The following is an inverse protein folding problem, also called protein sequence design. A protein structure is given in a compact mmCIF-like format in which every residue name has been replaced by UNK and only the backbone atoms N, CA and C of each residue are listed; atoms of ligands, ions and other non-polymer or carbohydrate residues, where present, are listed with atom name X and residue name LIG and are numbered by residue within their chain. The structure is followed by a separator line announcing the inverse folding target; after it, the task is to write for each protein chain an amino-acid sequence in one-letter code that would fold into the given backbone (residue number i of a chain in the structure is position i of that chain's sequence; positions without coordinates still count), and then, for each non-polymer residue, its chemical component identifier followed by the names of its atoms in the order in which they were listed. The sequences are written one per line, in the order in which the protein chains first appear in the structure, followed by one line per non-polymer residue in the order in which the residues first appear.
data_IF_588941814949
#
_entry.id   IF_588941814949
#
_cell.length_a   1.000
_cell.length_b   1.000
_cell.length_c   1.000
_cell.angle_alpha   90.00
_cell.angle_beta   90.00
_cell.angle_gamma   90.00
#
_symmetry.space_group_name_H-M   'P 1'
#
loop_
_entity.id
_entity.type
_entity.pdbx_description
1 polymer ?
#
# COMPACT_ATOMS: atom_id res chain seq x y z
N UNK A 1 29.75 17.74 23.05
CA UNK A 1 29.57 16.87 22.15
C UNK A 1 28.57 16.50 22.27
N UNK A 2 27.03 16.92 21.81
CA UNK A 2 25.90 16.11 21.69
C UNK A 2 26.15 14.85 21.50
N UNK A 3 25.30 14.29 22.38
CA UNK A 3 25.45 12.79 21.94
C UNK A 3 24.92 11.83 20.34
N UNK A 4 25.01 11.49 19.42
CA UNK A 4 24.66 10.80 18.66
C UNK A 4 23.38 10.25 18.66
N UNK A 5 22.89 9.60 19.88
CA UNK A 5 21.62 9.68 19.70
C UNK A 5 20.65 11.03 19.58
N UNK A 6 21.00 12.20 19.95
CA UNK A 6 20.32 13.17 20.30
C UNK A 6 20.26 13.88 19.07
N UNK A 7 21.47 13.57 17.74
CA UNK A 7 21.54 14.24 16.61
C UNK A 7 20.21 13.51 16.21
N UNK A 8 20.55 12.45 15.88
CA UNK A 8 19.44 11.22 15.49
C UNK A 8 18.25 11.52 15.57
N UNK A 9 17.73 11.38 16.94
CA UNK A 9 16.37 12.10 17.52
C UNK A 9 15.63 13.73 16.45
N UNK A 10 16.65 14.49 16.42
CA UNK A 10 16.52 15.86 15.63
C UNK A 10 16.37 15.73 14.33
N UNK A 11 17.12 14.90 13.48
CA UNK A 11 16.78 14.58 12.35
C UNK A 11 15.68 13.61 12.07
N UNK A 12 15.42 13.16 12.95
CA UNK A 12 13.82 12.76 12.56
C UNK A 12 12.68 13.34 12.61
N UNK A 13 13.08 14.24 13.74
CA UNK A 13 11.75 15.13 14.02
C UNK A 13 11.63 16.49 13.24
N UNK A 14 13.10 16.95 12.28
CA UNK A 14 12.89 17.97 11.62
C UNK A 14 12.58 17.66 10.53
N UNK A 15 13.41 16.15 9.87
CA UNK A 15 12.75 15.65 8.47
C UNK A 15 11.30 15.37 8.22
N UNK A 16 10.22 15.13 9.40
CA UNK A 16 9.36 14.56 9.14
C UNK A 16 9.05 12.77 9.00
N UNK A 17 9.88 12.53 8.97
CA UNK A 17 10.54 11.49 8.36
C UNK A 17 9.94 10.54 8.51
N UNK A 18 8.78 10.02 9.64
CA UNK A 18 7.33 9.47 9.55
C UNK A 18 6.26 10.18 9.72
N UNK A 19 5.50 10.26 8.23
CA UNK A 19 4.50 11.04 7.83
C UNK A 19 3.50 9.98 7.75
N UNK A 20 1.74 9.46 7.90
CA UNK A 20 1.66 7.96 7.26
C UNK A 20 1.57 7.41 6.01
N UNK A 21 1.81 9.02 4.92
CA UNK A 21 1.90 8.72 3.40
C UNK A 21 3.51 8.13 2.96
N UNK A 22 4.22 8.52 4.12
CA UNK A 22 5.72 8.23 3.94
C UNK A 22 5.87 7.03 4.27
N UNK A 23 5.34 6.41 5.53
CA UNK A 23 5.26 5.29 6.07
C UNK A 23 4.15 4.54 5.12
N UNK A 24 3.41 4.19 4.57
CA UNK A 24 3.06 3.56 3.47
C UNK A 24 3.63 3.37 1.92
N UNK A 25 4.61 4.54 1.78
CA UNK A 25 5.27 4.26 0.81
C UNK A 25 6.70 3.57 1.39
N UNK A 26 7.21 3.64 2.58
CA UNK A 26 8.70 3.01 2.70
C UNK A 26 7.79 1.66 3.23
N UNK A 27 6.91 1.14 3.98
CA UNK A 27 6.74 -0.24 4.38
C UNK A 27 6.14 -1.00 3.01
N UNK A 28 5.19 -0.11 2.53
CA UNK A 28 4.45 -1.11 1.40
C UNK A 28 4.59 -1.29 -0.28
N UNK A 29 6.03 -0.02 -0.17
CA UNK A 29 6.11 0.44 -1.40
C UNK A 29 4.98 1.09 -2.63
N UNK A 30 4.01 1.67 -1.40
CA UNK A 30 3.31 2.42 -2.06
C UNK A 30 3.39 4.31 -3.14
N UNK A 31 2.92 4.29 -4.04
CA UNK A 31 2.91 5.87 -4.68
C UNK A 31 1.71 6.54 -4.14
N UNK A 32 1.73 7.74 -4.13
CA UNK A 32 0.67 8.64 -3.83
C UNK A 32 -0.59 8.21 -3.96
N UNK A 33 -1.23 7.66 -5.38
CA UNK A 33 -2.36 7.32 -5.48
C UNK A 33 -3.08 5.89 -5.01
N UNK A 34 -1.68 5.32 -4.83
CA UNK A 34 -1.86 4.05 -3.83
C UNK A 34 -2.86 4.11 -2.48
N UNK A 35 -1.51 4.84 -2.01
CA UNK A 35 -1.89 5.38 -0.48
C UNK A 35 -3.33 6.13 -0.55
N UNK A 36 -3.79 6.81 -1.48
CA UNK A 36 -4.63 7.47 -1.29
C UNK A 36 -6.37 6.35 -1.29
N UNK A 37 -5.88 5.94 -2.39
CA UNK A 37 -6.80 4.91 -2.78
C UNK A 37 -7.12 3.75 -1.56
N UNK A 38 -5.85 3.36 -0.87
CA UNK A 38 -5.98 2.71 0.36
C UNK A 38 -6.72 3.24 1.38
N UNK A 39 -6.48 4.60 1.96
CA UNK A 39 -7.10 5.16 2.48
C UNK A 39 -8.03 5.66 2.21
N UNK A 40 -9.12 5.40 1.14
CA UNK A 40 -10.49 5.43 1.02
C UNK A 40 -11.22 4.02 1.28
N UNK A 41 -10.20 2.82 1.10
CA UNK A 41 -11.14 1.57 1.06
C UNK A 41 -11.17 1.56 2.55
N UNK A 42 -10.12 1.49 3.27
CA UNK A 42 -9.79 1.79 4.82
C UNK A 42 -10.85 2.36 5.59
N UNK A 43 -12.19 3.26 4.86
CA UNK A 43 -13.38 4.27 5.28
C UNK A 43 -14.15 3.65 4.66
N UNK A 44 -14.32 3.26 3.44
CA UNK A 44 -15.41 2.68 3.29
C UNK A 44 -15.38 1.16 2.38
N UNK A 45 -16.70 0.39 2.95
CA UNK A 45 -16.22 -1.03 2.59
C UNK A 45 -17.05 -1.30 0.83
N UNK A 46 -17.22 -2.11 0.26
CA UNK A 46 -17.58 -2.30 -0.64
C UNK A 46 -17.53 -1.52 -2.08
N UNK A 47 -16.06 -1.18 -2.06
CA UNK A 47 -16.24 0.39 -3.32
C UNK A 47 -15.98 -0.27 -4.47
N UNK A 48 -16.74 0.41 -5.34
CA UNK A 48 -16.24 -0.48 -6.95
C UNK A 48 -15.31 0.59 -7.65
N UNK A 49 -14.39 -0.10 -8.43
CA UNK A 49 -13.42 0.49 -9.41
C UNK A 49 -14.30 1.49 -10.18
N UNK A 50 -15.40 2.10 -10.42
CA UNK A 50 -16.50 3.36 -10.77
C UNK A 50 -16.04 4.05 -9.97
N UNK A 51 -16.57 4.19 -8.50
CA UNK A 51 -16.49 4.98 -7.48
C UNK A 51 -15.21 5.28 -7.35
N UNK A 52 -14.22 4.83 -7.14
CA UNK A 52 -12.79 5.14 -7.27
C UNK A 52 -12.39 5.93 -8.62
N UNK A 53 -12.89 5.86 -9.88
CA UNK A 53 -12.21 6.32 -11.40
C UNK A 53 -12.67 7.77 -10.71
N UNK A 54 -13.96 8.14 -10.43
CA UNK A 54 -14.87 9.18 -9.95
C UNK A 54 -14.47 9.84 -8.62
N UNK A 55 -14.01 9.37 -7.75
CA UNK A 55 -13.07 9.83 -6.60
C UNK A 55 -12.32 10.77 -6.65
N UNK A 56 -11.30 9.45 -7.42
CA UNK A 56 -9.78 10.30 -7.60
C UNK A 56 -9.68 11.19 -8.56
N UNK A 57 -10.56 11.29 -9.68
CA UNK A 57 -10.21 11.52 -11.34
C UNK A 57 -9.54 10.88 -11.41
N UNK A 58 -9.15 9.75 -11.88
CA UNK A 58 -8.21 9.13 -12.64
C UNK A 58 -8.92 7.70 -13.44
N UNK A 59 -8.25 7.36 -14.92
CA UNK A 59 -8.73 6.50 -15.27
C UNK A 59 -8.70 5.16 -14.84
N UNK A 60 -9.35 4.34 -15.77
CA UNK A 60 -9.78 3.33 -14.98
C UNK A 60 -8.74 2.35 -15.09
N UNK A 61 -7.01 2.12 -15.88
CA UNK A 61 -6.43 1.36 -16.01
C UNK A 61 -5.41 1.71 -14.82
N UNK A 62 -5.41 2.96 -14.47
CA UNK A 62 -4.90 3.74 -13.14
C UNK A 62 -5.15 3.70 -11.73
N UNK A 63 -6.32 3.22 -11.92
CA UNK A 63 -7.41 2.35 -10.84
C UNK A 63 -6.91 1.26 -10.75
N UNK A 64 -7.16 0.43 -11.48
CA UNK A 64 -6.79 -0.97 -11.58
C UNK A 64 -5.68 -1.35 -11.40
N UNK A 65 -4.45 -0.41 -11.76
CA UNK A 65 -2.84 -0.84 -11.52
C UNK A 65 -2.89 -0.74 -9.70
N UNK A 66 -3.94 0.40 -9.17
CA UNK A 66 -3.35 0.49 -7.51
C UNK A 66 -4.15 -0.53 -7.18
N UNK A 67 -5.61 -1.15 -7.47
CA UNK A 67 -5.96 -1.85 -6.56
C UNK A 67 -5.47 -3.49 -6.99
N UNK A 68 -4.82 -3.73 -8.18
CA UNK A 68 -3.79 -5.07 -8.24
C UNK A 68 -2.74 -4.90 -7.08
N UNK A 69 -1.64 -3.94 -7.13
CA UNK A 69 -1.08 -3.36 -6.04
C UNK A 69 -1.36 -3.47 -4.41
N UNK A 70 -2.29 -3.02 -4.26
CA UNK A 70 -2.87 -3.20 -3.12
C UNK A 70 -3.17 -4.94 -2.68
N UNK A 71 -3.89 -5.33 -3.91
CA UNK A 71 -4.15 -7.08 -3.81
C UNK A 71 -2.97 -7.65 -3.24
N UNK A 72 -2.32 -7.59 -4.10
CA UNK A 72 -1.14 -8.06 -3.86
C UNK A 72 0.08 -7.91 -2.30
N UNK A 73 0.02 -6.74 -2.29
CA UNK A 73 0.75 -6.36 -0.38
C UNK A 73 -0.41 -6.94 0.28
N UNK A 74 -1.85 -7.72 0.09
CA UNK A 74 -2.30 -8.01 1.04
C UNK A 74 -3.28 -7.34 1.96
N UNK A 75 -3.34 -6.20 1.56
CA UNK A 75 -4.08 -5.26 2.58
C UNK A 75 -5.88 -4.73 2.02
N UNK A 76 -5.71 -5.64 1.20
CA UNK A 76 -7.25 -5.71 0.65
C UNK A 76 -7.49 -6.65 0.23
N UNK A 77 -8.94 -6.91 -0.09
CA UNK A 77 -9.96 -7.72 -0.59
C UNK A 77 -11.22 -7.38 -1.34
N UNK A 78 -10.84 -8.90 -3.16
CA UNK A 78 -11.86 -8.33 -3.88
C UNK A 78 -12.43 -9.41 -4.02
N UNK A 79 -14.00 -9.21 -4.25
CA UNK A 79 -14.76 -10.02 -3.83
C UNK A 79 -16.42 -9.49 -5.46
N UNK A 80 -16.55 -10.73 -6.17
CA UNK A 80 -17.46 -10.46 -7.55
C UNK A 80 -18.45 -10.38 -6.41
N UNK A 81 -19.84 -9.83 -7.01
CA UNK A 81 -21.31 -9.70 -7.00
C UNK A 81 -21.47 -9.24 -8.13
N UNK A 82 -22.97 -10.16 -8.18
CA UNK A 82 -24.23 -9.76 -9.23
C UNK A 82 -24.61 -8.18 -9.44
N UNK A 83 -24.75 -7.75 -10.00
CA UNK A 83 -25.15 -6.69 -10.38
C UNK A 83 -26.62 -6.13 -9.92
N UNK A 84 -27.48 -7.24 -9.55
CA UNK A 84 -28.71 -7.53 -8.95
C UNK A 84 -28.67 -7.31 -7.58
N UNK A 85 -27.68 -8.09 -6.97
CA UNK A 85 -26.82 -7.80 -5.60
C UNK A 85 -26.66 -6.44 -5.36
N UNK A 86 -25.94 -6.42 -5.85
CA UNK A 86 -25.60 -4.86 -5.67
C UNK A 86 -26.39 -3.98 -5.68
N UNK A 87 -27.15 -3.58 -6.67
CA UNK A 87 -28.01 -2.57 -7.05
C UNK A 87 -29.40 -2.27 -5.99
N UNK A 88 -29.65 -3.90 -4.88
CA UNK A 88 -30.33 -4.06 -4.11
C UNK A 88 -29.39 -3.38 -2.82
N UNK A 89 -28.81 -3.28 -2.81
CA UNK A 89 -27.70 -3.09 -1.25
C UNK A 89 -27.47 -1.99 -1.77
N UNK A 90 -27.42 -1.33 -2.95
CA UNK A 90 -27.14 0.59 -3.08
C UNK A 90 -28.14 1.32 -3.19
N UNK A 91 -29.42 0.95 -2.79
CA UNK A 91 -30.66 1.11 -2.58
C UNK A 91 -31.23 2.31 -4.39
N UNK A 92 -30.36 1.55 -5.00
CA UNK A 92 -31.03 1.63 -6.48
C UNK A 92 -32.08 0.84 -7.01
N UNK A 93 -32.62 0.13 -6.51
CA UNK A 93 -34.10 -0.81 -6.42
C UNK A 93 -33.69 -1.96 -7.83
N UNK A 94 -34.83 -2.62 -8.04
CA UNK A 94 -34.44 -3.89 -8.60
C UNK A 94 -33.86 -3.49 -10.10
N UNK A 95 -32.83 -3.96 -10.89
CA UNK A 95 -31.68 -3.78 -12.15
C UNK A 95 -32.58 -5.37 -12.63
N UNK A 96 -33.05 -4.71 -14.25
CA UNK A 96 -32.95 -6.03 -15.32
C UNK A 96 -31.46 -6.20 -15.61
N UNK A 97 -30.49 -5.61 -15.51
CA UNK A 97 -29.22 -5.74 -16.20
C UNK A 97 -28.55 -6.97 -15.96
N UNK A 98 -28.02 -7.50 -16.48
CA UNK A 98 -27.37 -9.14 -15.79
C UNK A 98 -25.94 -8.41 -15.99
N UNK A 99 -24.97 -9.31 -15.30
CA UNK A 99 -23.26 -8.98 -15.26
C UNK A 99 -23.13 -9.28 -13.83
N UNK A 100 -21.60 -9.05 -13.70
CA UNK A 100 -20.72 -9.21 -12.65
C UNK A 100 -19.71 -7.52 -12.23
N UNK A 101 -20.05 -7.30 -11.26
CA UNK A 101 -18.72 -6.70 -10.32
C UNK A 101 -18.13 -6.82 -9.39
N UNK A 102 -17.25 -6.02 -9.32
CA UNK A 102 -15.75 -6.11 -8.23
C UNK A 102 -16.34 -5.01 -7.21
N UNK A 103 -16.16 -5.70 -6.08
CA UNK A 103 -16.04 -4.83 -5.15
C UNK A 103 -14.90 -5.35 -4.03
N UNK A 104 -14.66 -3.94 -3.53
CA UNK A 104 -13.23 -4.15 -2.80
C UNK A 104 -13.54 -3.68 -1.69
N UNK A 105 -12.72 -4.51 -0.57
CA UNK A 105 -12.71 -3.85 0.95
C UNK A 105 -11.90 -3.96 1.58
N UNK A 106 -11.10 -3.25 3.04
CA UNK A 106 -10.29 -3.84 3.15
C UNK A 106 -10.16 -5.15 3.91
N UNK A 107 -8.88 -5.34 4.31
CA UNK A 107 -8.70 -6.83 5.55
C UNK A 107 -9.21 -6.37 6.41
N UNK A 108 -8.90 -7.41 7.35
CA UNK A 108 -8.77 -7.16 8.49
C UNK A 108 -7.92 -6.32 9.58
N UNK A 109 -8.19 -5.24 10.08
CA UNK A 109 -7.18 -3.96 10.50
C UNK A 109 -6.07 -4.59 11.33
N UNK A 110 -6.54 -5.51 12.09
CA UNK A 110 -5.24 -5.76 13.55
C UNK A 110 -4.58 -6.94 12.85
N UNK A 111 -4.83 -7.72 11.47
CA UNK A 111 -4.17 -8.46 10.61
C UNK A 111 -3.38 -7.47 10.11
N UNK A 112 -3.69 -6.18 9.31
CA UNK A 112 -2.74 -5.59 8.55
C UNK A 112 -2.16 -4.85 9.12
N UNK A 113 -2.16 -4.22 10.72
CA UNK A 113 -1.12 -4.03 11.58
C UNK A 113 -0.01 -4.69 11.87
N UNK A 114 -0.16 -6.08 12.22
CA UNK A 114 0.20 -7.00 12.46
C UNK A 114 1.60 -7.15 11.03
N UNK A 115 0.87 -7.39 10.30
CA UNK A 115 1.97 -7.79 8.47
C UNK A 115 2.39 -6.22 8.33
N UNK A 116 2.18 -4.79 8.81
CA UNK A 116 3.25 -4.00 9.10
C UNK A 116 4.31 -4.01 9.46
N UNK A 117 4.05 -4.63 11.14
CA UNK A 117 5.06 -5.06 11.91
C UNK A 117 6.28 -5.84 11.59
N UNK A 118 5.39 -6.98 10.93
CA UNK A 118 6.41 -7.81 10.93
C UNK A 118 7.21 -7.40 9.41
N UNK A 119 6.82 -6.80 8.79
CA UNK A 119 7.55 -6.00 7.49
C UNK A 119 8.62 -5.55 7.77
N UNK A 120 8.36 -4.37 8.66
CA UNK A 120 8.99 -3.15 9.03
C UNK A 120 10.13 -4.19 10.07
N UNK A 121 9.95 -4.91 10.80
CA UNK A 121 11.21 -5.99 11.33
C UNK A 121 12.33 -6.40 10.28
N UNK A 122 11.45 -7.67 9.43
CA UNK A 122 12.00 -8.19 8.61
C UNK A 122 13.04 -6.93 7.85
N UNK A 123 12.28 -6.17 7.25
CA UNK A 123 12.75 -4.58 6.57
C UNK A 123 14.41 -3.97 7.22
N UNK A 124 14.03 -3.53 8.55
CA UNK A 124 15.09 -3.69 9.34
C UNK A 124 16.35 -4.86 9.16
N UNK A 125 15.98 -6.12 9.72
CA UNK A 125 16.92 -6.95 9.88
C UNK A 125 17.70 -7.01 8.50
N UNK A 126 17.05 -6.80 7.59
CA UNK A 126 17.38 -6.87 6.06
C UNK A 126 18.44 -5.56 6.01
N UNK A 127 18.69 -4.62 6.38
CA UNK A 127 19.25 -3.09 6.30
C UNK A 127 19.97 -3.52 7.22
N UNK A 128 20.04 -3.59 8.08
CA UNK A 128 20.98 -4.01 8.96
C UNK A 128 22.07 -4.81 8.74
N UNK A 129 22.45 -6.19 8.01
CA UNK A 129 22.67 -7.11 7.28
C UNK A 129 23.62 -6.11 6.24
N UNK A 130 22.84 -5.86 5.56
CA UNK A 130 23.45 -4.45 4.22
C UNK A 130 24.62 -3.48 4.90
N UNK A 131 24.11 -2.78 6.51
CA UNK A 131 25.06 -1.97 6.30
C UNK A 131 26.33 -2.98 7.37
N UNK A 132 26.22 -3.96 7.85
CA UNK A 132 27.63 -4.75 8.41
C UNK A 132 28.04 -5.59 7.95
N UNK A 133 28.15 -5.43 6.30
CA UNK A 133 28.21 -6.21 5.54
C UNK A 133 28.71 -4.66 4.27
N UNK A 134 28.76 -3.46 4.45
CA UNK A 134 28.89 -2.71 3.48
C UNK A 134 30.00 -2.57 2.74
N UNK A 135 30.99 -3.05 3.33
CA UNK A 135 32.28 -2.68 2.89
C UNK A 135 32.20 -3.86 1.90
N UNK A 136 31.47 -5.51 1.87
CA UNK A 136 31.50 -6.39 0.85
C UNK A 136 30.38 -5.39 -0.52
N UNK A 137 29.62 -4.72 -0.44
CA UNK A 137 29.16 -3.97 -1.38
C UNK A 137 30.03 -2.90 -2.29
N UNK A 138 30.84 -3.07 -1.91
CA UNK A 138 31.47 -1.98 -2.50
C UNK A 138 32.82 -3.23 -3.29
N UNK A 139 32.45 -4.16 -2.81
CA UNK A 139 33.90 -5.25 -3.33
C UNK A 139 34.16 -5.99 -4.56
N UNK A 140 32.72 -5.55 -4.97
CA UNK A 140 32.32 -6.00 -6.75
C UNK A 140 32.06 -4.92 -7.16
N UNK A 141 32.47 -4.01 -8.27
CA UNK A 141 31.97 -2.60 -9.02
C UNK A 141 31.25 -3.08 -10.07
N UNK A 142 31.22 -3.82 -10.91
CA UNK A 142 30.92 -4.79 -11.82
C UNK A 142 30.74 -6.50 -12.15
N UNK A 143 30.30 -7.40 -12.87
CA UNK A 143 30.84 -8.91 -13.37
C UNK A 143 29.38 -9.18 -14.08
N UNK A 144 29.85 -8.58 -15.53
CA UNK A 144 29.04 -8.47 -17.04
C UNK A 144 27.67 -7.39 -16.38
N UNK A 145 28.01 -5.89 -15.96
CA UNK A 145 27.14 -5.22 -16.42
C UNK A 145 25.61 -5.14 -15.76
N UNK A 146 25.97 -6.06 -14.21
CA UNK A 146 24.47 -6.11 -13.33
C UNK A 146 25.28 -5.92 -11.88
N UNK A 147 25.20 -5.08 -11.12
CA UNK A 147 25.58 -4.91 -9.60
C UNK A 147 25.45 -6.20 -9.30
N UNK A 148 26.11 -6.72 -8.79
CA UNK A 148 25.69 -7.88 -7.26
C UNK A 148 25.68 -6.64 -6.45
#
# INVERSE_FOLDING_TARGET
MESISKQLEKMVEENKVFKSEKLLKCILGLNVIESNVFSFILKNEDVTTMKLTEVFDKDRSSIQRALIKLNDAGVIEKRSVSLKEYSEKDGKGETNKRGYLYLYGTKNLDMIKQQLRELLDTWYNSMSDYIDNIDSIFDCYEENGELC
#
